data_IF_256339724072
#
_entry.id   IF_256339724072
#
_cell.length_a   1.000
_cell.length_b   1.000
_cell.length_c   1.000
_cell.angle_alpha   90.00
_cell.angle_beta   90.00
_cell.angle_gamma   90.00
#
_symmetry.space_group_name_H-M   'P 1'
#
loop_
_entity.id
_entity.type
_entity.pdbx_description
1 polymer ?
#
# COMPACT_ATOMS: atom_id res chain seq x y z
N UNK A 1 47.49 -44.37 -1.16
CA UNK A 1 47.89 -43.32 -0.53
C UNK A 1 47.12 -42.51 -1.48
N UNK A 2 46.80 -40.95 -1.08
CA UNK A 2 45.89 -39.72 -1.88
C UNK A 2 45.33 -40.11 -2.88
N UNK A 3 43.80 -40.04 -2.74
CA UNK A 3 43.29 -39.04 -2.58
C UNK A 3 43.98 -37.33 -2.80
N UNK A 4 43.13 -36.76 -4.28
CA UNK A 4 43.07 -35.12 -4.10
C UNK A 4 41.80 -34.99 -5.31
N UNK A 5 40.56 -34.20 -4.63
CA UNK A 5 39.40 -33.28 -5.48
C UNK A 5 40.15 -32.90 -6.53
N UNK A 6 38.95 -32.58 -7.42
CA UNK A 6 38.35 -31.06 -7.39
C UNK A 6 37.68 -30.81 -9.10
N UNK A 7 36.04 -30.35 -8.76
CA UNK A 7 35.38 -29.54 -9.32
C UNK A 7 36.12 -29.38 -11.11
N UNK A 8 35.00 -28.47 -11.77
CA UNK A 8 33.49 -28.25 -11.79
C UNK A 8 33.27 -27.60 -13.22
N UNK A 9 32.27 -28.00 -13.84
CA UNK A 9 31.40 -26.50 -14.68
C UNK A 9 30.32 -27.27 -15.62
N UNK A 10 29.37 -27.67 -14.84
CA UNK A 10 27.58 -27.62 -14.73
C UNK A 10 27.29 -26.37 -15.37
N UNK A 11 27.26 -25.78 -16.33
CA UNK A 11 26.64 -24.87 -16.68
C UNK A 11 25.08 -24.72 -16.32
N UNK A 12 24.62 -24.48 -15.44
CA UNK A 12 23.45 -23.99 -15.05
C UNK A 12 22.60 -22.83 -15.91
N UNK A 13 21.82 -23.22 -16.86
CA UNK A 13 21.30 -22.05 -17.95
C UNK A 13 20.60 -21.84 -17.11
N UNK A 14 20.50 -20.13 -16.70
CA UNK A 14 19.73 -18.91 -15.85
C UNK A 14 18.62 -18.93 -17.31
N UNK A 15 17.63 -19.40 -16.83
CA UNK A 15 16.62 -18.51 -18.30
C UNK A 15 15.70 -17.80 -17.65
N UNK A 16 16.34 -16.22 -17.88
CA UNK A 16 15.69 -14.76 -17.79
C UNK A 16 14.04 -15.21 -17.67
N UNK A 17 13.52 -14.91 -17.23
CA UNK A 17 11.76 -14.91 -17.45
C UNK A 17 10.82 -13.85 -18.46
N UNK A 18 11.96 -13.69 -19.14
CA UNK A 18 12.34 -12.43 -19.86
C UNK A 18 11.58 -13.87 -21.62
N UNK A 19 11.18 -15.02 -20.71
CA UNK A 19 11.04 -16.40 -22.10
C UNK A 19 9.43 -16.60 -22.15
N UNK A 20 8.42 -16.15 -21.18
CA UNK A 20 7.13 -15.91 -21.33
C UNK A 20 6.51 -15.14 -22.25
N UNK A 21 6.14 -14.84 -23.23
CA UNK A 21 5.35 -13.79 -24.38
C UNK A 21 6.42 -12.88 -25.03
N UNK A 22 7.13 -14.19 -26.27
CA UNK A 22 7.31 -13.58 -27.16
C UNK A 22 6.33 -13.73 -28.38
N UNK A 23 5.80 -12.56 -28.79
CA UNK A 23 4.88 -12.13 -29.47
C UNK A 23 4.98 -10.59 -29.11
N UNK A 24 5.25 -9.75 -30.44
CA UNK A 24 5.70 -8.26 -30.48
C UNK A 24 7.31 -7.97 -30.61
N UNK A 25 7.25 -7.70 -31.83
CA UNK A 25 9.12 -7.20 -31.78
C UNK A 25 9.25 -5.72 -31.70
N UNK A 26 10.39 -5.24 -32.28
CA UNK A 26 11.36 -4.18 -31.32
C UNK A 26 10.22 -2.94 -31.79
N UNK A 27 10.26 -2.32 -30.93
CA UNK A 27 9.67 -1.10 -30.29
C UNK A 27 9.21 -0.67 -29.07
N UNK A 28 10.61 -0.96 -27.92
CA UNK A 28 9.18 -0.51 -26.71
C UNK A 28 9.00 0.36 -26.19
N UNK A 29 7.99 1.13 -26.36
CA UNK A 29 7.17 1.88 -25.61
C UNK A 29 6.41 1.76 -24.40
N UNK A 30 6.79 1.71 -23.05
CA UNK A 30 6.04 1.54 -21.62
C UNK A 30 4.38 2.71 -22.36
N UNK A 31 3.55 2.03 -22.58
CA UNK A 31 2.38 2.28 -22.71
C UNK A 31 1.52 1.80 -21.19
N UNK A 32 1.65 2.29 -20.59
CA UNK A 32 0.88 2.20 -18.62
C UNK A 32 -0.39 2.32 -19.07
N UNK A 33 -0.87 1.20 -18.82
CA UNK A 33 -2.60 1.00 -18.60
C UNK A 33 -3.61 2.24 -17.99
N UNK A 34 -2.78 2.89 -17.41
CA UNK A 34 -2.98 4.39 -16.84
C UNK A 34 -2.21 5.61 -16.78
N UNK A 35 -2.79 6.55 -17.59
CA UNK A 35 -2.61 7.83 -17.81
C UNK A 35 -0.95 8.19 -16.63
N UNK A 36 -0.16 8.99 -16.78
CA UNK A 36 0.66 9.66 -15.88
C UNK A 36 0.16 10.90 -15.97
N UNK A 37 -0.24 10.99 -14.69
CA UNK A 37 -0.84 12.34 -14.18
C UNK A 37 0.35 12.99 -13.08
N UNK A 38 0.54 14.42 -12.43
CA UNK A 38 0.80 14.80 -11.08
C UNK A 38 -0.14 15.04 -10.19
N UNK A 39 -0.05 14.92 -9.01
CA UNK A 39 -0.10 15.12 -7.87
C UNK A 39 -1.70 16.99 -8.32
N UNK A 40 -1.31 18.01 -8.74
CA UNK A 40 -1.93 19.13 -9.05
C UNK A 40 -2.80 18.52 -10.29
N UNK A 41 -2.68 17.92 -11.34
CA UNK A 41 -3.09 17.71 -12.07
C UNK A 41 -4.68 16.74 -11.58
N UNK A 42 -4.14 15.60 -10.71
CA UNK A 42 -5.49 14.69 -10.22
C UNK A 42 -6.04 15.57 -9.12
N UNK A 43 -5.58 16.74 -8.11
CA UNK A 43 -6.36 17.54 -7.60
C UNK A 43 -7.26 18.53 -8.53
N UNK A 44 -6.65 19.00 -9.56
CA UNK A 44 -8.04 19.96 -10.32
C UNK A 44 -8.84 18.20 -11.22
N UNK A 45 -8.70 17.71 -11.48
CA UNK A 45 -9.86 16.67 -12.29
C UNK A 45 -10.36 16.12 -10.98
N UNK A 46 -9.96 16.09 -9.57
CA UNK A 46 -10.96 15.65 -8.44
C UNK A 46 -11.60 16.52 -7.65
N UNK A 47 -11.40 17.87 -7.75
CA UNK A 47 -12.12 18.68 -7.83
C UNK A 47 -13.36 18.79 -8.14
N UNK A 48 -13.79 18.58 -9.64
CA UNK A 48 -14.18 18.50 -10.40
C UNK A 48 -15.47 17.44 -10.23
N UNK A 49 -14.63 16.39 -9.62
CA UNK A 49 -15.48 14.94 -9.36
C UNK A 49 -16.21 15.21 -8.18
N UNK A 50 -15.70 16.03 -7.32
CA UNK A 50 -16.29 16.22 -5.56
C UNK A 50 -17.08 16.77 -5.26
N UNK A 51 -16.75 18.11 -6.62
CA UNK A 51 -17.55 19.57 -6.65
C UNK A 51 -18.90 19.08 -6.03
N UNK A 52 -19.70 18.04 -5.67
CA UNK A 52 -20.91 18.01 -5.05
C UNK A 52 -20.08 18.60 -3.36
N UNK A 53 -20.59 20.03 -2.81
CA UNK A 53 -19.59 20.62 -1.79
C UNK A 53 -20.07 19.42 -0.69
N UNK A 54 -19.22 19.59 0.04
CA UNK A 54 -18.86 18.97 1.71
C UNK A 54 -19.54 19.80 2.02
N UNK A 55 -20.95 19.48 2.64
CA UNK A 55 -22.06 20.48 3.18
C UNK A 55 -21.22 20.91 4.71
N UNK A 56 -20.87 22.07 5.50
CA UNK A 56 -20.34 22.80 6.28
C UNK A 56 -21.02 22.59 7.06
N UNK A 57 -21.47 22.12 8.16
CA UNK A 57 -21.68 21.87 9.78
C UNK A 57 -21.83 23.29 10.19
N UNK A 58 -22.11 24.31 10.46
CA UNK A 58 -22.28 25.26 10.74
C UNK A 58 -22.19 25.10 12.40
N UNK A 59 -21.57 25.90 13.17
CA UNK A 59 -21.71 25.80 14.59
C UNK A 59 -20.43 24.57 15.31
N UNK A 60 -19.73 23.68 14.41
CA UNK A 60 -18.96 22.80 15.20
C UNK A 60 -17.70 23.11 14.19
N UNK A 61 -17.03 23.88 15.55
CA UNK A 61 -15.46 23.82 15.63
C UNK A 61 -14.63 22.75 16.31
N UNK A 62 -14.99 22.19 16.95
CA UNK A 62 -14.53 20.73 17.90
C UNK A 62 -13.55 19.86 16.80
N UNK A 63 -12.55 19.46 17.02
CA UNK A 63 -11.61 18.55 16.50
C UNK A 63 -12.60 17.41 16.53
N UNK A 64 -13.43 16.57 17.71
CA UNK A 64 -13.73 15.70 17.54
C UNK A 64 -15.37 15.85 18.41
N UNK A 65 -16.18 14.59 17.42
CA UNK A 65 -17.89 14.59 17.56
C UNK A 65 -18.46 14.07 18.26
N UNK A 66 -17.40 13.35 19.30
CA UNK A 66 -18.41 12.80 20.74
C UNK A 66 -17.06 12.40 21.45
N UNK A 67 -17.45 12.51 22.60
CA UNK A 67 -16.57 12.08 23.83
C UNK A 67 -15.56 10.69 23.72
N UNK A 68 -16.20 9.76 23.25
CA UNK A 68 -15.52 8.75 22.84
C UNK A 68 -14.33 8.69 21.26
N UNK A 69 -15.09 9.66 20.57
CA UNK A 69 -13.68 9.94 19.84
C UNK A 69 -12.67 10.94 20.46
N UNK A 70 -12.85 11.73 21.38
CA UNK A 70 -11.52 12.26 21.64
C UNK A 70 -11.15 11.64 22.90
N UNK A 71 -11.66 10.30 23.57
CA UNK A 71 -10.76 9.44 24.30
C UNK A 71 -9.44 8.34 23.25
N UNK A 72 -10.99 8.01 22.50
CA UNK A 72 -10.21 7.56 21.07
C UNK A 72 -8.91 7.87 20.18
N UNK A 73 -9.12 9.15 19.89
CA UNK A 73 -7.81 10.36 19.96
C UNK A 73 -7.11 10.34 20.87
N UNK A 74 -6.49 10.17 22.06
CA UNK A 74 -5.72 9.94 22.84
C UNK A 74 -4.86 8.78 22.78
N UNK A 75 -5.79 7.38 22.83
CA UNK A 75 -4.96 6.89 22.38
C UNK A 75 -4.25 6.45 21.32
N UNK A 76 -4.74 6.86 20.18
CA UNK A 76 -3.90 6.91 18.68
C UNK A 76 -2.79 7.59 19.15
N UNK A 77 -2.64 9.04 20.00
CA UNK A 77 -1.33 9.55 19.80
C UNK A 77 0.01 8.47 20.09
N UNK A 78 -0.40 7.59 20.77
CA UNK A 78 0.92 6.41 21.68
C UNK A 78 1.21 5.81 20.62
N UNK A 79 0.13 5.75 19.75
CA UNK A 79 0.43 4.42 18.14
C UNK A 79 1.37 5.37 16.97
N UNK A 80 2.37 4.49 16.59
CA UNK A 80 3.60 4.87 15.71
C UNK A 80 2.24 5.07 14.06
N UNK A 81 3.34 5.21 12.91
CA UNK A 81 2.50 5.25 11.74
C UNK A 81 3.29 4.18 10.67
N UNK A 82 3.04 3.48 10.10
CA UNK A 82 3.47 2.45 8.73
C UNK A 82 3.52 3.50 7.63
N UNK A 83 4.38 4.37 7.68
CA UNK A 83 4.62 4.69 6.45
C UNK A 83 4.34 4.25 4.86
N UNK A 84 4.11 4.69 3.95
CA UNK A 84 3.84 3.98 2.43
C UNK A 84 5.07 4.04 1.94
N UNK A 85 5.73 3.37 1.77
CA UNK A 85 6.82 3.17 0.42
C UNK A 85 6.30 3.65 -1.12
N UNK A 86 7.42 4.07 -1.91
CA UNK A 86 7.34 4.30 -3.16
C UNK A 86 8.68 3.69 -3.53
N UNK A 87 7.94 3.30 -5.10
CA UNK A 87 8.62 2.65 -6.38
C UNK A 87 9.70 3.92 -7.13
N UNK A 88 10.90 4.20 -7.51
CA UNK A 88 11.64 4.92 -8.73
C UNK A 88 10.87 4.07 -10.05
N UNK A 89 10.15 4.94 -10.85
CA UNK A 89 10.19 4.12 -12.10
C UNK A 89 11.32 4.29 -13.19
N UNK A 90 12.26 5.24 -12.71
CA UNK A 90 13.37 5.27 -13.57
C UNK A 90 14.22 4.21 -13.27
N UNK A 91 13.95 3.37 -12.06
CA UNK A 91 14.93 2.56 -11.48
C UNK A 91 14.60 1.03 -12.73
N UNK A 92 15.71 0.66 -14.00
CA UNK A 92 15.44 -0.12 -14.51
C UNK A 92 15.68 -1.64 -13.67
N UNK A 93 16.32 -1.72 -12.67
CA UNK A 93 15.99 -2.93 -12.08
C UNK A 93 14.30 -3.14 -11.31
N UNK A 94 13.59 -2.48 -11.19
CA UNK A 94 12.05 -2.55 -10.83
C UNK A 94 11.21 -2.91 -12.07
N UNK A 95 11.82 -2.80 -13.50
CA UNK A 95 10.68 -2.98 -14.36
C UNK A 95 9.94 -3.99 -14.81
N UNK A 96 10.49 -5.24 -14.07
CA UNK A 96 9.60 -6.61 -13.76
C UNK A 96 8.73 -6.27 -12.98
N UNK A 97 8.72 -5.66 -11.57
CA UNK A 97 8.19 -5.11 -11.06
C UNK A 97 7.41 -4.51 -11.28
N UNK A 98 7.30 -3.32 -12.02
CA UNK A 98 6.13 -2.23 -12.02
C UNK A 98 5.50 -2.86 -13.48
N UNK A 99 5.66 -3.64 -14.50
CA UNK A 99 5.24 -4.70 -15.27
C UNK A 99 4.26 -5.25 -14.53
N UNK A 100 4.39 -6.24 -13.51
CA UNK A 100 3.46 -7.11 -12.56
C UNK A 100 2.30 -5.67 -11.90
N UNK A 101 3.22 -4.59 -11.55
CA UNK A 101 1.63 -3.60 -10.94
C UNK A 101 1.10 -2.86 -11.70
N UNK A 102 1.47 -2.77 -13.35
CA UNK A 102 0.73 -1.92 -13.73
C UNK A 102 -0.38 -2.55 -14.99
N UNK A 103 0.01 -4.33 -15.08
CA UNK A 103 -1.17 -5.04 -15.50
C UNK A 103 -2.07 -5.14 -14.69
N UNK A 104 -2.16 -5.21 -13.79
CA UNK A 104 -3.17 -4.98 -12.22
C UNK A 104 -3.87 -3.60 -12.13
N UNK A 105 -3.27 -2.25 -13.00
CA UNK A 105 -3.68 -1.44 -12.76
C UNK A 105 -3.35 -0.66 -11.51
N UNK A 106 -2.40 -0.99 -10.68
CA UNK A 106 -1.56 -0.54 -8.93
C UNK A 106 -1.03 0.56 -9.47
N UNK A 107 -0.45 0.82 -10.82
CA UNK A 107 0.96 1.80 -10.68
C UNK A 107 0.86 2.95 -9.44
N UNK A 108 -0.30 4.03 -9.51
CA UNK A 108 -0.19 4.75 -8.49
C UNK A 108 -0.27 4.39 -6.74
N UNK A 109 -0.23 2.98 -6.34
CA UNK A 109 -0.25 2.97 -4.99
C UNK A 109 1.07 2.68 -4.53
N UNK A 110 2.06 2.92 -5.79
CA UNK A 110 3.34 3.03 -5.35
C UNK A 110 4.17 3.93 -5.73
N UNK A 111 3.58 5.03 -6.37
CA UNK A 111 4.06 6.37 -7.19
C UNK A 111 3.64 7.61 -6.26
N UNK A 112 3.97 8.77 -6.23
CA UNK A 112 3.39 9.67 -5.48
C UNK A 112 2.61 10.07 -3.99
N UNK A 113 3.69 9.08 -3.22
CA UNK A 113 3.22 9.22 -1.99
C UNK A 113 3.67 10.61 -1.58
N UNK A 114 2.67 11.33 -0.60
CA UNK A 114 2.54 12.44 -0.57
C UNK A 114 3.01 12.24 1.00
N UNK A 115 3.52 13.32 1.74
CA UNK A 115 3.23 13.09 3.59
C UNK A 115 1.88 13.46 4.12
N UNK A 116 2.06 13.46 5.28
CA UNK A 116 0.48 13.51 6.08
C UNK A 116 0.99 14.48 7.02
N UNK A 117 -0.53 14.93 7.46
CA UNK A 117 -0.36 15.46 8.66
C UNK A 117 -1.02 14.78 9.88
N UNK A 118 -0.04 14.10 11.14
CA UNK A 118 -0.29 13.04 11.91
C UNK A 118 -1.96 13.27 12.42
N UNK A 119 -1.99 14.26 13.10
CA UNK A 119 -3.11 15.01 13.84
C UNK A 119 -4.20 14.78 12.82
N UNK A 120 -4.34 15.17 11.88
CA UNK A 120 -5.61 15.19 10.83
C UNK A 120 -6.18 13.56 10.68
N UNK A 121 -4.88 12.69 9.88
CA UNK A 121 -4.75 10.88 10.33
C UNK A 121 -5.74 10.44 11.74
N UNK A 122 -4.93 10.84 12.61
CA UNK A 122 -6.00 10.44 13.91
C UNK A 122 -7.00 10.95 14.41
N UNK A 123 -7.19 12.31 13.85
CA UNK A 123 -8.90 13.15 13.83
C UNK A 123 -9.64 12.08 13.22
N UNK A 124 -9.31 11.21 11.79
CA UNK A 124 -10.14 11.03 10.71
C UNK A 124 -10.43 8.94 11.66
N UNK A 125 -9.39 8.46 12.13
CA UNK A 125 -9.45 7.18 12.64
C UNK A 125 -10.27 7.41 14.30
N UNK A 126 -10.06 8.56 14.65
CA UNK A 126 -11.05 8.38 15.61
C UNK A 126 -12.47 9.12 15.69
N UNK A 127 -12.81 9.73 14.79
CA UNK A 127 -13.89 10.61 14.61
C UNK A 127 -15.27 8.99 13.71
N UNK A 128 -14.97 8.12 14.30
CA UNK A 128 -16.18 7.01 13.83
C UNK A 128 -17.46 7.08 14.48
N UNK A 129 -18.43 6.91 14.18
CA UNK A 129 -18.78 5.92 12.95
C UNK A 129 -18.76 6.79 11.62
N UNK A 130 -18.13 6.61 11.05
CA UNK A 130 -18.03 7.08 9.43
C UNK A 130 -19.49 6.89 9.51
N UNK A 131 -20.56 7.82 9.64
CA UNK A 131 -21.80 7.99 8.90
C UNK A 131 -21.76 7.38 7.41
N UNK A 132 -22.98 7.60 6.11
CA UNK A 132 -23.49 7.25 5.03
C UNK A 132 -22.73 7.99 4.32
N UNK A 133 -22.50 9.12 4.87
CA UNK A 133 -22.24 10.13 3.54
C UNK A 133 -20.45 10.38 3.96
N UNK A 134 -19.68 9.92 5.63
CA UNK A 134 -18.23 9.89 5.00
C UNK A 134 -17.73 10.08 6.81
N UNK A 135 -16.05 11.02 6.73
CA UNK A 135 -15.92 11.24 7.65
C UNK A 135 -15.87 12.56 8.20
N UNK A 136 -16.37 13.32 9.32
CA UNK A 136 -16.80 14.63 9.82
C UNK A 136 -15.04 14.79 10.62
N UNK A 137 -14.83 16.17 9.94
CA UNK A 137 -13.06 16.37 9.68
C UNK A 137 -13.48 18.08 9.87
N UNK A 138 -13.44 18.47 11.22
CA UNK A 138 -13.36 20.19 10.96
C UNK A 138 -14.29 21.14 10.61
N UNK A 139 -15.34 20.30 10.95
CA UNK A 139 -16.90 21.14 10.38
C UNK A 139 -16.89 20.53 9.11
N UNK A 140 -16.15 19.78 8.17
CA UNK A 140 -16.71 19.04 6.96
C UNK A 140 -16.83 17.61 6.76
N UNK A 141 -17.61 17.06 6.56
CA UNK A 141 -17.50 15.47 6.01
C UNK A 141 -17.47 14.92 4.26
N UNK A 142 -15.79 14.31 4.84
CA UNK A 142 -15.45 13.59 3.85
C UNK A 142 -15.68 12.30 3.40
N UNK A 143 -16.33 11.58 1.71
CA UNK A 143 -16.36 10.95 1.83
C UNK A 143 -14.99 9.58 2.14
N UNK A 144 -15.42 8.65 2.31
CA UNK A 144 -14.76 7.44 2.74
C UNK A 144 -15.55 6.15 2.06
N UNK A 145 -15.17 5.68 0.95
CA UNK A 145 -15.23 4.64 0.36
C UNK A 145 -15.11 4.26 -0.44
N UNK A 146 -15.03 2.28 -0.57
CA UNK A 146 -14.02 1.74 -1.67
C UNK A 146 -13.42 2.55 -3.23
N UNK A 147 -15.08 3.01 -3.88
CA UNK A 147 -15.19 3.43 -5.11
C UNK A 147 -14.07 5.01 -4.82
N UNK A 148 -14.30 6.23 -3.84
CA UNK A 148 -13.48 6.94 -3.75
C UNK A 148 -11.79 6.77 -3.77
N UNK A 149 -11.66 5.69 -2.83
CA UNK A 149 -10.21 5.32 -3.05
C UNK A 149 -9.90 4.72 -4.29
N UNK A 150 -10.40 4.31 -5.27
CA UNK A 150 -10.60 3.70 -6.60
C UNK A 150 -10.17 4.98 -6.97
N UNK A 151 -10.79 5.61 -7.11
CA UNK A 151 -10.51 7.39 -7.97
C UNK A 151 -9.53 7.64 -7.38
N UNK A 152 -9.30 7.78 -6.07
CA UNK A 152 -8.12 8.54 -5.87
C UNK A 152 -6.45 7.28 -6.48
N UNK A 153 -6.74 6.23 -5.96
CA UNK A 153 -5.33 5.35 -6.63
C UNK A 153 -5.50 5.14 -8.14
N UNK A 154 -6.36 6.02 -8.74
CA UNK A 154 -6.56 5.64 -10.25
C UNK A 154 -6.61 4.17 -10.61
N UNK A 155 -7.17 3.38 -9.23
CA UNK A 155 -7.29 1.95 -9.96
C UNK A 155 -8.33 1.82 -10.57
N UNK A 156 -8.28 0.29 -11.41
CA UNK A 156 -10.13 -0.45 -11.93
C UNK A 156 -10.28 -0.21 -10.46
N UNK A 157 -12.10 -0.26 -10.86
CA UNK A 157 -12.99 -0.42 -10.01
C UNK A 157 -13.44 -2.11 -10.95
N UNK A 158 -14.05 -2.98 -9.67
CA UNK A 158 -14.10 -4.22 -9.88
C UNK A 158 -15.26 -4.56 -9.67
N UNK A 159 -16.17 -5.29 -10.24
CA UNK A 159 -17.57 -5.53 -9.74
C UNK A 159 -17.72 -6.93 -8.79
N UNK A 160 -16.65 -7.50 -8.67
CA UNK A 160 -16.36 -9.08 -8.45
C UNK A 160 -15.21 -9.22 -7.97
N UNK A 161 -14.48 -8.30 -7.24
CA UNK A 161 -13.23 -8.50 -6.05
C UNK A 161 -12.60 -10.48 -6.23
N UNK A 162 -11.47 -10.88 -6.57
CA UNK A 162 -11.20 -11.98 -6.49
C UNK A 162 -10.89 -12.41 -4.85
N UNK A 163 -11.22 -13.72 -4.42
CA UNK A 163 -11.23 -13.60 -3.34
C UNK A 163 -10.28 -14.29 -2.21
N UNK A 164 -8.77 -13.70 -2.52
CA UNK A 164 -7.34 -14.03 -2.49
C UNK A 164 -7.23 -14.18 -1.15
N UNK A 165 -7.94 -14.09 0.15
CA UNK A 165 -8.07 -14.36 0.95
C UNK A 165 -8.22 -16.26 1.05
N UNK A 166 -8.81 -16.50 0.32
CA UNK A 166 -9.21 -18.37 0.62
C UNK A 166 -8.28 -18.97 -1.07
N UNK A 167 -6.90 -18.55 -1.49
CA UNK A 167 -5.88 -19.08 -1.72
C UNK A 167 -5.06 -19.97 -1.16
N UNK A 168 -5.18 -21.19 -1.80
CA UNK A 168 -4.76 -21.84 -1.05
C UNK A 168 -2.88 -21.93 -0.78
N UNK A 169 -2.41 -21.49 0.76
CA UNK A 169 -1.03 -21.64 0.88
C UNK A 169 0.49 -21.65 -0.03
N UNK A 170 0.22 -22.84 0.13
CA UNK A 170 0.67 -24.08 -0.81
C UNK A 170 0.55 -24.08 -2.35
N UNK A 171 -0.15 -23.04 -2.59
CA UNK A 171 0.24 -23.24 -4.07
C UNK A 171 0.82 -21.78 -4.28
N UNK A 172 0.25 -21.13 -3.47
CA UNK A 172 1.23 -19.42 -3.63
C UNK A 172 2.53 -19.58 -3.35
N UNK A 173 2.90 -20.59 -2.58
CA UNK A 173 4.41 -20.65 -2.00
C UNK A 173 5.36 -21.28 -3.24
N UNK A 174 4.73 -22.24 -3.80
CA UNK A 174 5.58 -22.75 -4.59
C UNK A 174 4.85 -22.13 -6.14
N UNK A 175 4.34 -21.27 -6.33
CA UNK A 175 4.35 -20.41 -7.23
C UNK A 175 5.67 -18.95 -7.35
N UNK A 176 5.05 -18.86 -6.11
CA UNK A 176 6.74 -17.58 -5.97
C UNK A 176 7.50 -17.79 -5.83
N UNK A 177 7.91 -18.68 -5.39
CA UNK A 177 9.35 -19.48 -5.66
C UNK A 177 10.22 -19.98 -6.60
N UNK A 178 9.02 -20.64 -7.68
CA UNK A 178 9.19 -21.16 -8.60
C UNK A 178 10.06 -22.84 -8.37
N UNK A 179 8.76 -23.00 -7.10
CA UNK A 179 8.91 -24.18 -6.69
C UNK A 179 10.35 -24.82 -5.87
N UNK A 180 10.90 -23.80 -5.49
CA UNK A 180 12.03 -23.92 -4.42
C UNK A 180 11.48 -24.40 -2.78
N UNK A 181 10.24 -24.04 -2.38
CA UNK A 181 9.49 -24.18 -1.23
C UNK A 181 8.09 -25.10 -2.10
N UNK A 182 8.21 -26.18 -0.79
CA UNK A 182 7.02 -26.84 -1.52
C UNK A 182 5.57 -26.62 -0.81
N UNK A 183 5.53 -25.76 0.33
CA UNK A 183 4.92 -25.33 1.23
C UNK A 183 5.10 -24.33 2.35
N UNK A 184 4.62 -24.32 3.49
CA UNK A 184 4.96 -23.27 4.71
C UNK A 184 6.25 -23.60 5.28
N UNK A 185 6.19 -24.86 5.67
CA UNK A 185 7.67 -25.48 6.41
C UNK A 185 8.66 -25.04 5.95
N UNK A 186 9.43 -24.55 6.32
CA UNK A 186 10.99 -23.92 5.33
C UNK A 186 11.10 -22.97 4.73
N UNK A 187 9.59 -22.55 4.39
CA UNK A 187 9.76 -21.24 4.04
C UNK A 187 10.25 -19.76 4.11
N UNK A 188 10.76 -18.71 3.41
CA UNK A 188 12.09 -17.51 3.83
C UNK A 188 11.42 -16.89 2.90
N UNK A 189 10.71 -15.19 2.87
CA UNK A 189 10.99 -14.41 2.26
C UNK A 189 12.12 -14.48 1.03
N UNK A 190 13.32 -14.57 1.49
CA UNK A 190 14.63 -14.53 0.53
C UNK A 190 14.08 -15.68 -0.34
N UNK A 191 13.39 -16.56 0.04
CA UNK A 191 12.62 -17.50 -1.32
C UNK A 191 11.93 -17.39 -2.66
N UNK A 192 11.66 -16.22 -2.30
CA UNK A 192 10.87 -15.11 -3.55
C UNK A 192 11.62 -15.40 -4.29
N UNK A 193 10.92 -14.83 -5.86
CA UNK A 193 11.71 -14.77 -7.40
C UNK A 193 12.08 -12.71 -7.02
N UNK A 194 13.22 -12.56 -7.69
CA UNK A 194 13.59 -11.10 -6.78
C UNK A 194 12.45 -9.67 -7.49
N UNK A 195 11.11 -9.76 -8.38
CA UNK A 195 10.03 -8.91 -8.03
C UNK A 195 9.24 -9.42 -7.19
N UNK A 196 8.94 -10.58 -7.08
CA UNK A 196 7.78 -10.80 -5.54
C UNK A 196 8.90 -10.51 -4.07
N UNK A 197 10.31 -10.61 -4.07
CA UNK A 197 10.36 -9.86 -3.35
C UNK A 197 10.27 -8.39 -2.83
N UNK A 198 10.37 -7.79 -3.72
CA UNK A 198 10.29 -6.34 -3.67
C UNK A 198 8.70 -5.92 -3.74
N UNK A 199 7.83 -6.71 -4.24
CA UNK A 199 6.79 -6.67 -3.76
C UNK A 199 5.77 -7.41 -2.97
N UNK A 200 6.94 -7.94 -2.06
CA UNK A 200 6.45 -8.07 -0.73
C UNK A 200 6.70 -7.02 -0.10
N UNK A 201 8.04 -6.33 0.05
CA UNK A 201 7.92 -4.72 0.35
C UNK A 201 6.72 -3.97 0.40
N UNK A 202 6.57 -3.92 -0.75
CA UNK A 202 5.20 -3.10 -1.00
C UNK A 202 3.57 -3.31 -0.21
N UNK A 203 3.66 -4.96 -0.58
CA UNK A 203 2.06 -5.47 0.27
C UNK A 203 2.69 -4.64 2.07
N UNK A 204 3.77 -5.18 2.23
CA UNK A 204 4.32 -4.54 4.15
C UNK A 204 3.81 -3.35 4.47
N UNK A 205 3.71 -2.70 3.50
CA UNK A 205 4.20 -0.75 3.60
C UNK A 205 2.35 -0.28 2.92
N UNK A 206 2.01 -0.39 1.51
CA UNK A 206 1.01 0.00 0.36
C UNK A 206 0.07 -0.60 0.31
N UNK A 207 0.14 -2.36 0.46
CA UNK A 207 -1.55 -3.40 0.25
C UNK A 207 -2.09 -3.22 1.31
N UNK A 208 -1.19 -4.26 2.21
CA UNK A 208 -1.26 -5.43 3.46
C UNK A 208 -1.08 -5.17 4.52
N UNK A 209 -0.57 -3.80 5.16
CA UNK A 209 0.49 -3.13 6.65
C UNK A 209 -0.63 -3.95 7.66
N UNK A 210 0.79 -4.47 8.17
CA UNK A 210 0.62 -4.89 9.78
C UNK A 210 1.54 -5.45 10.06
N UNK A 211 1.60 -6.39 11.70
CA UNK A 211 2.50 -7.02 12.19
C UNK A 211 2.85 -8.00 11.31
N UNK A 212 4.60 -8.12 11.89
CA UNK A 212 5.54 -9.15 11.08
C UNK A 212 4.94 -10.91 11.94
N UNK A 213 3.75 -10.91 11.87
CA UNK A 213 3.18 -12.25 12.22
C UNK A 213 3.03 -13.59 10.91
N UNK A 214 3.28 -14.52 11.29
CA UNK A 214 3.06 -15.89 10.46
C UNK A 214 1.82 -15.52 9.71
N UNK A 215 0.68 -14.94 10.64
CA UNK A 215 -0.68 -14.72 9.52
C UNK A 215 -0.57 -13.69 9.11
N UNK A 216 0.37 -12.79 8.95
CA UNK A 216 0.14 -11.58 8.20
C UNK A 216 0.88 -12.07 6.65
N UNK A 217 2.08 -13.23 7.19
CA UNK A 217 2.93 -13.13 5.86
C UNK A 217 2.83 -14.40 5.19
N UNK A 218 1.56 -15.25 5.90
CA UNK A 218 0.92 -15.87 4.90
C UNK A 218 -0.38 -15.43 3.81
N UNK A 219 -1.17 -14.15 4.48
CA UNK A 219 -2.24 -13.21 3.69
C UNK A 219 -1.59 -12.69 2.60
N UNK A 220 -0.47 -11.77 3.19
CA UNK A 220 0.37 -11.28 1.72
C UNK A 220 1.03 -12.02 0.94
N UNK A 221 1.02 -13.26 0.98
CA UNK A 221 1.55 -14.25 0.06
C UNK A 221 0.39 -14.65 -0.62
N UNK A 222 -0.90 -14.98 -0.25
CA UNK A 222 -2.00 -15.29 -1.21
C UNK A 222 -2.38 -13.92 -1.79
N UNK A 223 -2.22 -12.19 -1.64
CA UNK A 223 -2.36 -11.49 -2.10
C UNK A 223 -1.34 -11.32 -3.28
N UNK A 224 -0.22 -11.67 -3.45
CA UNK A 224 1.20 -11.44 -4.38
C UNK A 224 0.89 -12.61 -5.13
N UNK A 225 0.31 -13.81 -5.07
CA UNK A 225 0.08 -14.83 -5.52
C UNK A 225 -1.33 -14.37 -6.78
N UNK A 226 -1.98 -13.86 -6.30
CA UNK A 226 -3.49 -13.25 -7.22
C UNK A 226 -3.00 -12.47 -7.82
N UNK A 227 -1.97 -11.56 -7.82
CA UNK A 227 -1.07 -10.36 -8.48
C UNK A 227 -0.55 -11.23 -9.23
N UNK A 228 -0.04 -11.95 -8.95
CA UNK A 228 1.14 -12.61 -9.85
C UNK A 228 0.45 -13.62 -10.76
N UNK A 229 -1.09 -13.68 -11.17
CA UNK A 229 -1.68 -14.47 -11.47
C UNK A 229 -2.88 -13.22 -12.06
N UNK A 230 -2.74 -12.55 -12.32
CA UNK A 230 -3.79 -10.86 -12.55
C UNK A 230 -5.04 -11.01 -12.77
N UNK A 231 -4.95 -11.34 -11.36
CA UNK A 231 -6.41 -11.72 -10.52
C UNK A 231 -6.60 -10.04 -10.40
N UNK A 232 -8.62 -10.15 -10.64
CA UNK A 232 -8.78 -8.48 -10.41
C UNK A 232 -9.09 -8.84 -9.13
N UNK A 233 -8.32 -7.52 -8.28
CA UNK A 233 -8.85 -7.49 -6.92
C UNK A 233 -9.18 -5.73 -6.58
N UNK A 234 -10.19 -5.22 -5.73
CA UNK A 234 -10.67 -4.05 -5.78
C UNK A 234 -9.71 -3.60 -4.49
N UNK A 235 -8.77 -2.55 -5.08
CA UNK A 235 -7.89 -1.87 -4.40
C UNK A 235 -8.29 -1.35 -3.12
N UNK A 236 -9.63 -0.33 -3.45
CA UNK A 236 -10.53 0.12 -2.80
C UNK A 236 -10.95 -0.18 -1.24
N UNK A 237 -11.81 -1.69 -2.26
CA UNK A 237 -11.93 -2.14 -0.77
C UNK A 237 -11.36 -3.17 0.02
N UNK A 238 -9.76 -3.29 -0.77
CA UNK A 238 -8.93 -4.07 0.46
C UNK A 238 -8.36 -2.88 1.31
N UNK A 239 -7.94 -1.66 1.05
CA UNK A 239 -7.87 -0.83 2.01
C UNK A 239 -9.02 -0.59 2.59
N UNK A 240 -10.42 -0.21 2.56
CA UNK A 240 -11.45 0.23 3.05
C UNK A 240 -11.50 -1.07 3.83
N UNK A 241 -11.49 -2.06 4.05
CA UNK A 241 -11.77 -3.30 4.91
C UNK A 241 -10.73 -3.29 6.02
N UNK A 242 -9.48 -2.61 6.02
CA UNK A 242 -8.69 -2.75 6.73
C UNK A 242 -8.66 -1.55 7.12
N UNK A 243 -8.85 -0.40 6.65
CA UNK A 243 -8.60 1.21 8.08
C UNK A 243 -10.44 1.13 8.67
N UNK A 244 -11.37 -0.12 8.57
CA UNK A 244 -12.37 0.00 9.62
C UNK A 244 -12.45 -1.05 10.56
N UNK A 245 -11.52 -2.00 10.05
CA UNK A 245 -10.73 -2.91 11.31
C UNK A 245 -9.85 -1.91 12.15
N UNK A 246 -8.81 -1.22 11.43
CA UNK A 246 -8.34 -0.49 12.61
C UNK A 246 -9.07 0.32 13.37
N UNK A 247 -10.09 1.14 12.77
CA UNK A 247 -10.99 2.08 13.67
C UNK A 247 -11.83 1.58 14.77
N UNK A 248 -12.04 0.28 14.74
CA UNK A 248 -12.51 -0.77 16.13
C UNK A 248 -11.17 -1.51 16.83
N UNK A 249 -9.90 -1.21 16.75
CA UNK A 249 -8.57 -1.87 17.29
C UNK A 249 -8.65 -0.91 18.42
N UNK A 250 -8.12 -1.56 19.61
CA UNK A 250 -7.58 -0.81 20.89
C UNK A 250 -6.39 -0.88 21.47
N UNK A 251 -5.49 -1.88 20.56
CA UNK A 251 -4.20 -2.41 20.76
C UNK A 251 -3.55 -0.97 20.58
N UNK A 252 -2.57 -0.66 21.63
CA UNK A 252 -1.61 0.38 21.92
C UNK A 252 0.09 0.07 20.89
N UNK A 253 0.28 -1.07 20.82
CA UNK A 253 1.34 -1.83 20.22
C UNK A 253 1.32 -1.70 18.36
N UNK A 254 -0.06 -1.77 18.05
CA UNK A 254 -0.33 -1.82 16.47
C UNK A 254 -0.27 -0.40 15.63
N UNK A 255 1.00 -0.29 14.64
CA UNK A 255 1.04 0.88 13.95
C UNK A 255 -0.55 1.56 13.31
N UNK A 256 -0.57 2.39 12.83
CA UNK A 256 -1.98 3.11 11.92
C UNK A 256 -0.90 2.83 11.10
N UNK A 257 -2.73 2.56 9.98
CA UNK A 257 -2.15 2.47 8.39
C UNK A 257 -2.39 3.27 8.01
N UNK A 258 -1.86 3.30 6.53
CA UNK A 258 -2.39 3.78 5.42
C UNK A 258 -2.21 5.72 5.45
N UNK A 259 -1.27 6.30 6.42
CA UNK A 259 -1.92 7.74 6.59
C UNK A 259 -1.32 8.51 5.45
N UNK A 260 -0.73 8.39 4.63
CA UNK A 260 -0.44 8.86 3.43
C UNK A 260 -1.92 9.48 2.79
N UNK A 261 -2.19 7.96 2.07
CA UNK A 261 -3.45 7.67 1.52
C UNK A 261 -4.65 8.52 1.97
N UNK A 262 -5.19 8.13 3.30
CA UNK A 262 -5.78 9.03 4.16
C UNK A 262 -6.08 10.49 4.05
N UNK A 263 -4.64 10.80 3.94
CA UNK A 263 -4.32 12.23 4.49
C UNK A 263 -4.97 12.95 2.85
N UNK A 264 -4.00 12.40 2.01
CA UNK A 264 -4.37 12.57 0.49
C UNK A 264 -5.57 12.46 0.06
N UNK A 265 -6.62 11.11 0.38
CA UNK A 265 -7.86 11.61 0.52
C UNK A 265 -8.66 12.86 0.60
N UNK A 266 -8.62 12.96 1.95
CA UNK A 266 -8.96 14.21 2.30
C UNK A 266 -8.68 15.47 1.51
N UNK A 267 -7.17 15.93 1.41
CA UNK A 267 -6.94 16.95 0.84
C UNK A 267 -7.45 17.11 -0.84
N UNK A 268 -7.53 16.01 -1.38
CA UNK A 268 -8.25 15.51 -2.75
C UNK A 268 -9.65 16.07 -2.89
N UNK A 269 -10.28 15.45 -2.14
CA UNK A 269 -11.59 15.96 -2.14
C UNK A 269 -12.11 17.67 -1.59
N UNK A 270 -11.22 18.11 -0.28
CA UNK A 270 -11.39 19.40 0.10
C UNK A 270 -9.83 19.96 0.90
N UNK A 271 -9.17 21.32 0.90
CA UNK A 271 -7.93 22.02 1.39
C UNK A 271 -8.76 21.43 3.07
N UNK A 272 -8.32 20.50 3.97
CA UNK A 272 -8.23 20.53 5.60
C UNK A 272 -8.01 21.67 6.12
N UNK A 273 -9.02 22.69 6.67
CA UNK A 273 -8.05 23.87 7.29
C UNK A 273 -7.40 23.81 8.78
N UNK A 274 -6.03 24.06 7.99
CA UNK A 274 -5.01 24.25 9.35
C UNK A 274 -5.50 25.01 10.68
N UNK A 275 -5.39 24.06 11.91
CA UNK A 275 -5.77 24.55 13.40
C UNK A 275 -4.21 24.41 13.99
N UNK A 276 -4.09 25.27 15.05
CA UNK A 276 -3.37 25.91 15.60
C UNK A 276 -2.93 24.68 16.65
N UNK A 277 -1.58 24.01 16.52
CA UNK A 277 -1.14 22.99 17.03
C UNK A 277 -1.06 21.44 15.96
N UNK A 278 -1.55 21.99 14.85
CA UNK A 278 -1.42 20.95 14.08
C UNK A 278 0.36 21.00 13.65
N UNK A 279 1.12 19.40 13.34
CA UNK A 279 2.06 19.24 13.16
C UNK A 279 2.63 19.55 11.51
N UNK A 280 3.75 19.67 11.11
CA UNK A 280 4.26 19.41 9.95
C UNK A 280 3.69 18.40 9.39
N UNK A 281 3.46 17.93 8.59
CA UNK A 281 3.48 17.01 7.05
C UNK A 281 4.68 16.21 7.58
N UNK A 282 4.48 14.90 7.61
CA UNK A 282 5.68 13.84 8.10
C UNK A 282 5.31 12.92 6.96
N UNK A 283 6.43 11.75 7.15
CA UNK A 283 6.15 10.76 6.48
C UNK A 283 6.00 10.88 4.42
N UNK A 284 7.57 11.52 4.34
CA UNK A 284 7.38 11.52 2.38
C UNK A 284 7.74 9.85 2.42
N UNK A 285 7.31 9.35 1.10
CA UNK A 285 7.41 8.20 0.84
C UNK A 285 8.98 7.31 1.09
N UNK A 286 8.98 6.30 1.86
CA UNK A 286 10.38 5.42 1.99
C UNK A 286 10.22 4.82 0.46
N UNK A 287 11.90 4.74 -0.27
CA UNK A 287 12.18 4.37 -1.12
C UNK A 287 12.25 2.49 -1.02
N UNK A 288 11.58 2.29 -2.12
CA UNK A 288 11.60 0.73 -1.86
C UNK A 288 13.03 0.49 -2.95
N UNK A 289 14.08 -0.81 -2.23
CA UNK A 289 14.59 -0.52 -3.17
C UNK A 289 14.58 -2.10 -3.33
N UNK A 290 15.26 -2.65 -4.68
CA UNK A 290 15.35 -3.98 -5.56
C UNK A 290 16.88 -4.33 -4.48
N UNK A 291 17.21 -5.82 -5.05
CA UNK A 291 18.11 -6.51 -4.09
C UNK A 291 19.72 -5.88 -5.06
N UNK A 292 20.03 -5.41 -3.95
CA UNK A 292 21.07 -4.25 -5.00
C UNK A 292 21.22 -3.33 -4.24
N UNK A 293 20.81 -2.79 -3.65
CA UNK A 293 20.79 -1.39 -2.22
C UNK A 293 21.50 -2.41 -1.22
N UNK A 294 22.58 -2.83 -0.85
CA UNK A 294 22.63 -2.95 0.68
C UNK A 294 22.52 -2.02 2.08
N UNK A 295 21.04 -2.79 2.58
CA UNK A 295 21.38 -2.72 3.59
C UNK A 295 22.18 -1.83 4.97
N UNK A 296 21.80 -0.60 4.74
CA UNK A 296 22.95 0.77 5.19
C UNK A 296 21.43 2.01 5.69
N UNK A 297 20.13 1.38 5.71
CA UNK A 297 19.57 2.25 6.51
C UNK A 297 19.20 1.93 7.51
N UNK A 298 19.07 3.29 8.38
CA UNK A 298 19.18 3.62 10.17
C UNK A 298 18.05 2.81 10.66
N UNK A 299 18.54 1.82 11.68
CA UNK A 299 17.44 1.50 12.32
C UNK A 299 17.76 2.33 13.59
N UNK A 300 16.77 3.45 13.03
CA UNK A 300 16.31 4.45 14.28
C UNK A 300 14.79 4.28 14.47
N UNK A 301 14.32 3.05 15.76
CA UNK A 301 13.54 3.92 16.51
C UNK A 301 13.87 4.88 17.12
N UNK A 302 13.40 5.62 16.18
CA UNK A 302 12.83 6.68 16.70
C UNK A 302 11.50 7.09 17.23
N UNK A 303 11.33 7.08 18.38
CA UNK A 303 9.93 7.57 18.94
C UNK A 303 9.87 9.29 18.69
N UNK A 304 8.82 9.36 17.70
CA UNK A 304 8.68 10.62 17.74
C UNK A 304 7.73 10.84 19.56
N UNK A 305 8.36 11.58 20.11
CA UNK A 305 7.34 11.74 20.78
C UNK A 305 6.76 13.39 20.80
#
# INVERSE_FOLDING_TARGET
MADQNLSSFVRTRIRRFSEIDNAYGEHYQFRSRVPFKSLDDRLQESQLIFSGTVPPIRGYSRRHHSHEATIGYRSLCLRGFVVQGSLDPRNRLLEDVFRIIDNIGWSYTVLHVHPFCPRVVREFISNKPFNEEGALIRGFVYRFSPSVINQLMMTPTVEHSFQWKDVVLKQAITHLTRGQCSGWTGFNVNALLNPFQVLYRVCERNWLPGPESDLMIKKRLCLLYAVAKRKEIDFGQLVYEQVIDMTRLTDLDTSLIFPNLIYQLLVLQKEVPLLPGDEEPIGRGLPIYGLGSDGSGPRGRRRLC
#
